data_IF_154392045025
#
_entry.id   IF_154392045025
#
_cell.length_a   1.000
_cell.length_b   1.000
_cell.length_c   1.000
_cell.angle_alpha   90.00
_cell.angle_beta   90.00
_cell.angle_gamma   90.00
#
_symmetry.space_group_name_H-M   'P 1'
#
loop_
_entity.id
_entity.type
_entity.pdbx_description
1 polymer ?
#
# COMPACT_ATOMS: atom_id res chain seq x y z
N UNK A 1 -21.96 4.62 4.47
CA UNK A 1 -21.25 5.69 4.67
C UNK A 1 -19.81 5.54 4.92
N UNK A 2 -18.65 5.81 3.95
CA UNK A 2 -17.24 5.42 4.25
C UNK A 2 -17.00 6.56 5.12
N UNK A 3 -17.00 6.36 6.37
CA UNK A 3 -16.28 6.96 7.58
C UNK A 3 -14.64 7.74 6.70
N UNK A 4 -14.29 9.02 7.31
CA UNK A 4 -13.17 9.00 7.20
C UNK A 4 -11.89 8.34 7.69
N UNK A 5 -10.65 7.70 6.71
CA UNK A 5 -10.17 6.69 7.36
C UNK A 5 -9.24 7.08 8.54
N UNK A 6 -9.07 6.29 9.77
CA UNK A 6 -8.69 6.52 10.73
C UNK A 6 -7.17 6.76 10.61
N UNK A 7 -6.02 7.72 11.94
CA UNK A 7 -5.25 8.11 11.83
C UNK A 7 -4.00 7.32 11.22
N UNK A 8 -4.31 6.29 11.94
CA UNK A 8 -3.37 4.71 11.51
C UNK A 8 -3.00 4.07 9.97
N UNK A 9 -4.69 4.09 9.64
CA UNK A 9 -4.78 4.16 7.90
C UNK A 9 -4.03 5.05 7.35
N UNK A 10 -4.26 6.06 7.36
CA UNK A 10 -3.35 6.83 7.20
C UNK A 10 -2.02 7.57 7.19
N UNK A 11 -1.25 7.02 8.34
CA UNK A 11 -0.28 6.96 8.20
C UNK A 11 0.52 5.85 7.74
N UNK A 12 -0.26 4.49 7.71
CA UNK A 12 0.66 3.20 6.87
C UNK A 12 0.29 3.36 5.33
N UNK A 13 -0.89 4.27 4.99
CA UNK A 13 -1.06 4.29 3.33
C UNK A 13 0.36 5.38 3.33
N UNK A 14 0.52 6.76 4.01
CA UNK A 14 1.38 7.37 3.67
C UNK A 14 2.49 6.96 3.93
N UNK A 15 3.05 5.96 4.53
CA UNK A 15 4.76 5.21 4.59
C UNK A 15 4.70 4.35 3.71
N UNK A 16 3.42 3.31 2.95
CA UNK A 16 3.82 2.39 1.74
C UNK A 16 3.70 3.43 0.61
N UNK A 17 3.30 4.19 0.30
CA UNK A 17 3.30 5.03 -0.55
C UNK A 17 4.49 5.48 -1.12
N UNK A 18 5.26 6.10 0.26
CA UNK A 18 6.66 7.06 -0.06
C UNK A 18 7.13 5.63 0.17
N UNK A 19 7.09 4.34 -0.04
CA UNK A 19 8.27 3.41 0.12
C UNK A 19 8.56 3.15 -1.15
N UNK A 20 9.86 2.89 -1.23
CA UNK A 20 10.36 2.16 -2.63
C UNK A 20 10.42 0.71 -3.22
N UNK A 21 10.47 -0.25 -1.62
CA UNK A 21 10.18 -1.73 -1.42
C UNK A 21 8.96 -1.99 -0.57
N UNK A 22 8.44 -3.16 -0.74
CA UNK A 22 7.79 -3.75 -0.21
C UNK A 22 8.14 -4.19 1.42
N UNK A 23 7.52 -3.60 1.98
CA UNK A 23 6.98 -3.71 3.75
C UNK A 23 6.69 -4.74 4.81
N UNK A 24 7.29 -5.07 5.49
CA UNK A 24 6.34 -6.28 6.26
C UNK A 24 5.97 -5.59 7.44
N UNK A 25 4.87 -5.98 8.26
CA UNK A 25 4.38 -5.50 9.13
C UNK A 25 4.90 -5.25 10.44
N UNK A 26 6.36 -5.79 10.43
CA UNK A 26 7.48 -5.49 11.66
C UNK A 26 8.39 -4.12 11.47
N UNK A 27 8.32 -4.21 10.16
CA UNK A 27 8.86 -2.63 9.38
C UNK A 27 8.36 -1.65 9.45
N UNK A 28 6.61 -1.55 9.54
CA UNK A 28 6.22 -0.63 9.74
C UNK A 28 6.15 -0.53 10.89
N UNK A 29 5.53 -1.53 11.93
CA UNK A 29 6.16 -1.48 13.48
C UNK A 29 6.74 -0.27 13.41
N UNK A 30 8.30 -0.56 13.19
CA UNK A 30 9.33 0.50 13.47
C UNK A 30 9.03 1.39 13.06
N UNK A 31 8.76 1.82 11.93
CA UNK A 31 8.34 3.25 10.88
C UNK A 31 7.31 3.65 11.50
N UNK A 32 6.80 3.49 12.14
CA UNK A 32 5.23 3.97 12.75
C UNK A 32 5.44 4.47 14.58
N UNK A 33 6.06 4.15 14.64
CA UNK A 33 6.55 4.49 16.30
C UNK A 33 6.16 3.37 17.50
N UNK A 34 6.81 1.82 17.26
CA UNK A 34 6.41 0.84 17.74
C UNK A 34 4.67 0.66 17.61
N UNK A 35 3.88 0.46 16.77
CA UNK A 35 2.49 0.21 16.77
C UNK A 35 2.33 -1.55 17.03
N UNK A 36 1.41 -1.67 17.38
CA UNK A 36 1.13 -3.25 17.73
C UNK A 36 0.95 -4.03 16.37
N UNK A 37 1.33 -5.05 16.13
CA UNK A 37 0.94 -5.72 14.75
C UNK A 37 -0.31 -6.08 14.68
N UNK A 38 -0.95 -6.33 15.47
CA UNK A 38 -3.02 -6.31 15.12
C UNK A 38 -3.44 -5.26 14.77
N UNK A 39 -3.47 -4.15 15.15
CA UNK A 39 -3.71 -3.18 14.56
C UNK A 39 -3.36 -2.62 13.32
N UNK A 40 -2.23 -2.99 13.07
CA UNK A 40 -1.49 -2.85 11.69
C UNK A 40 -2.01 -4.16 10.72
N UNK A 41 -2.24 -5.10 10.96
CA UNK A 41 -2.80 -5.80 10.37
C UNK A 41 -4.21 -5.79 10.34
N UNK A 42 -5.19 -4.69 11.13
CA UNK A 42 -6.70 -4.15 11.09
C UNK A 42 -6.09 -3.23 9.88
N UNK A 43 -5.57 -2.27 10.27
CA UNK A 43 -5.19 -1.12 8.82
C UNK A 43 -5.29 -1.56 7.65
N UNK A 44 -4.10 -2.17 7.45
CA UNK A 44 -3.88 -3.11 6.13
C UNK A 44 -5.21 -3.53 5.62
N UNK A 45 -5.72 -4.53 6.20
CA UNK A 45 -6.95 -5.04 5.90
C UNK A 45 -7.91 -3.75 5.36
N UNK A 46 -8.23 -3.17 5.85
CA UNK A 46 -9.10 -2.03 5.81
C UNK A 46 -8.45 -1.02 4.17
N UNK A 47 -7.29 -0.46 4.68
CA UNK A 47 -7.05 -0.28 3.19
C UNK A 47 -6.97 -1.40 2.19
N UNK A 48 -6.48 -2.32 1.81
CA UNK A 48 -6.73 -3.16 1.24
C UNK A 48 -8.01 -3.05 0.18
N UNK A 49 -9.02 -3.31 1.58
CA UNK A 49 -10.99 -3.11 0.96
C UNK A 49 -11.14 -2.11 0.38
N UNK A 50 -10.63 -0.59 1.22
CA UNK A 50 -10.86 0.59 0.23
C UNK A 50 -10.22 0.69 -1.30
N UNK A 51 -9.02 0.28 -1.04
CA UNK A 51 -8.24 0.48 -2.24
C UNK A 51 -8.67 -0.69 -3.50
N UNK A 52 -9.65 -1.88 -3.21
CA UNK A 52 -9.77 -2.76 -4.28
C UNK A 52 -10.37 -2.85 -5.68
N UNK A 53 -11.12 -0.94 -5.65
CA UNK A 53 -11.65 -0.66 -6.80
C UNK A 53 -11.06 0.44 -7.28
N UNK A 54 -10.12 0.94 -6.98
CA UNK A 54 -9.04 2.05 -7.40
C UNK A 54 -7.97 1.79 -8.16
N UNK A 55 -7.68 2.34 -9.20
CA UNK A 55 -6.66 2.74 -10.13
C UNK A 55 -5.22 2.13 -9.42
N UNK A 56 -4.96 1.76 -7.96
CA UNK A 56 -3.92 1.15 -7.78
C UNK A 56 -4.30 0.36 -6.29
N UNK A 57 -3.79 -0.60 -6.29
CA UNK A 57 -4.41 -1.68 -5.17
C UNK A 57 -2.92 -1.60 -4.26
N UNK A 58 -3.58 -1.74 -3.12
CA UNK A 58 -3.09 -2.26 -2.17
C UNK A 58 -2.43 -4.08 -1.68
N UNK A 59 -1.60 -4.58 -2.02
CA UNK A 59 -1.26 -5.97 -1.73
C UNK A 59 0.01 -6.10 -1.06
N UNK A 60 -0.54 -7.62 -0.71
CA UNK A 60 0.28 -8.65 -0.20
C UNK A 60 1.10 -10.18 -1.05
N UNK A 61 1.96 -9.33 -0.71
CA UNK A 61 3.32 -10.69 -1.17
C UNK A 61 4.13 -11.52 -0.68
N UNK A 62 3.98 -12.45 0.37
CA UNK A 62 5.62 -13.34 0.86
C UNK A 62 5.64 -12.13 2.02
N UNK A 63 4.12 -11.80 2.49
CA UNK A 63 4.27 -11.26 4.32
C UNK A 63 4.56 -9.58 4.02
N UNK A 64 4.49 -9.27 2.49
CA UNK A 64 5.35 -8.05 2.25
C UNK A 64 4.00 -7.08 1.73
N UNK A 65 4.04 -5.80 2.33
CA UNK A 65 2.63 -4.93 1.68
C UNK A 65 3.68 -4.12 0.65
N UNK A 66 2.54 -3.80 -0.46
CA UNK A 66 3.02 -2.28 -1.07
C UNK A 66 2.23 -1.63 -2.30
N UNK A 67 1.88 -0.83 -2.60
CA UNK A 67 0.86 -0.33 -3.76
C UNK A 67 1.70 -1.06 -5.23
N UNK A 68 0.59 -1.47 -6.03
CA UNK A 68 0.81 -2.08 -7.29
C UNK A 68 -0.30 -0.70 -8.30
N UNK A 69 -0.06 -1.17 -9.20
CA UNK A 69 -1.17 -0.64 -10.49
C UNK A 69 -1.90 -1.37 -10.40
N UNK A 70 -3.65 -1.35 -10.63
CA UNK A 70 -4.38 -1.58 -11.13
C UNK A 70 -4.54 -3.04 -12.44
N UNK A 71 -4.81 -4.08 -12.52
CA UNK A 71 -3.99 -4.78 -13.23
C UNK A 71 -4.73 -4.54 -14.53
N UNK A 72 -6.31 -4.08 -14.82
CA UNK A 72 -7.20 -3.45 -15.74
C UNK A 72 -6.24 -2.48 -16.29
N UNK A 73 -5.37 -1.65 -15.48
CA UNK A 73 -4.84 -0.22 -15.67
C UNK A 73 -3.16 -0.60 -16.04
N UNK A 74 -2.92 -1.71 -15.93
CA UNK A 74 -1.33 -1.85 -15.95
C UNK A 74 -1.21 -1.51 -17.79
N UNK A 75 -1.86 -1.35 -18.58
CA UNK A 75 -1.72 -1.56 -19.95
C UNK A 75 -1.16 -0.12 -20.05
N UNK A 76 -1.76 0.98 -19.76
CA UNK A 76 -1.68 2.24 -20.04
C UNK A 76 -0.12 3.09 -19.61
N UNK A 77 0.17 2.32 -18.19
CA UNK A 77 2.09 2.73 -17.51
C UNK A 77 3.18 1.51 -18.59
N UNK A 78 2.27 0.73 -18.85
CA UNK A 78 3.72 0.33 -19.79
C UNK A 78 4.48 0.73 -20.94
N UNK A 79 3.77 2.02 -21.76
CA UNK A 79 4.95 2.70 -22.71
C UNK A 79 5.13 3.94 -21.85
N UNK A 80 5.46 3.95 -20.97
CA UNK A 80 6.03 5.10 -19.86
C UNK A 80 7.89 4.28 -19.52
N UNK A 81 7.83 3.25 -19.18
CA UNK A 81 8.65 2.02 -18.93
C UNK A 81 10.04 1.89 -19.65
N UNK A 82 9.50 2.09 -21.39
CA UNK A 82 10.25 1.95 -22.58
C UNK A 82 10.90 3.03 -23.10
N UNK A 83 10.48 4.52 -22.29
CA UNK A 83 11.22 5.64 -22.97
C UNK A 83 12.59 5.87 -21.66
N UNK A 84 12.68 5.20 -20.47
CA UNK A 84 13.67 5.48 -19.32
C UNK A 84 14.88 4.56 -19.98
N UNK A 85 14.99 4.03 -20.57
CA UNK A 85 16.46 3.57 -21.20
C UNK A 85 16.96 4.76 -22.28
N UNK A 86 17.90 5.20 -21.62
CA UNK A 86 18.64 6.11 -22.54
C UNK A 86 19.97 6.52 -21.22
#
# INVERSE_FOLDING_TARGET
MSGAPGTLERAVEATLFASDEPMTIAALAVHLGGVEPADLRDALTALATQYAARGVHLVERGGRWHFETAPDLAHLLRREKEQVRR
#
